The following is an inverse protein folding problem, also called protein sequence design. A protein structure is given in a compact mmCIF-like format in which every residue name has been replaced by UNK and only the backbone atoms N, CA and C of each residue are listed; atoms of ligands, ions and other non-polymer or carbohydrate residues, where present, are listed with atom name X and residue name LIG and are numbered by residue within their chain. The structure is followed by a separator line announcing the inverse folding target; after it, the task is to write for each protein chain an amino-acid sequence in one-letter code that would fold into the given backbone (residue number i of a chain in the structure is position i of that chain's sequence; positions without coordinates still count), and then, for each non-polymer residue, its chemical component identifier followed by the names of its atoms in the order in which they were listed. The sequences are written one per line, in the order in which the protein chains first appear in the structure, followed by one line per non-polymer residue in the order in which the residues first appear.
data_IF_919756142107
#
_entry.id   IF_919756142107
#
_cell.length_a   1.000
_cell.length_b   1.000
_cell.length_c   1.000
_cell.angle_alpha   90.00
_cell.angle_beta   90.00
_cell.angle_gamma   90.00
#
_symmetry.space_group_name_H-M   'P 1'
#
loop_
_entity.id
_entity.type
_entity.pdbx_description
1 polymer ?
#
# COMPACT_ATOMS: atom_id res chain seq x y z
N UNK A 1 9.71 -35.46 -42.65
CA UNK A 1 10.41 -34.48 -41.25
C UNK A 1 8.35 -34.39 -41.27
N UNK A 2 8.34 -34.16 -39.87
CA UNK A 2 7.30 -33.35 -39.70
C UNK A 2 7.86 -32.25 -39.15
N UNK A 3 7.15 -31.06 -39.63
CA UNK A 3 7.15 -29.43 -38.81
C UNK A 3 7.48 -29.51 -37.50
N UNK A 4 8.30 -28.91 -37.25
CA UNK A 4 8.67 -28.68 -35.33
C UNK A 4 7.48 -27.68 -34.81
N UNK A 5 6.92 -28.15 -33.58
CA UNK A 5 5.75 -27.35 -32.94
C UNK A 5 6.06 -26.07 -32.24
N UNK A 6 5.67 -24.87 -33.16
CA UNK A 6 5.60 -23.63 -33.24
C UNK A 6 5.15 -22.91 -31.54
N UNK A 7 5.73 -23.33 -30.73
CA UNK A 7 5.54 -22.85 -29.53
C UNK A 7 5.64 -21.06 -29.44
N UNK A 8 4.60 -20.35 -29.49
CA UNK A 8 4.61 -19.06 -29.07
C UNK A 8 2.94 -18.60 -28.54
N UNK A 9 2.43 -19.47 -27.62
CA UNK A 9 1.55 -18.90 -26.76
C UNK A 9 2.03 -18.17 -25.71
N UNK A 10 2.11 -16.75 -26.11
CA UNK A 10 2.28 -15.32 -25.06
C UNK A 10 1.08 -15.63 -24.11
N UNK A 11 0.58 -16.09 -23.30
CA UNK A 11 -0.60 -16.21 -22.62
C UNK A 11 -0.62 -14.58 -22.19
N UNK A 12 -1.41 -13.59 -23.07
CA UNK A 12 -1.20 -12.53 -22.72
C UNK A 12 -2.09 -12.05 -20.93
N UNK A 13 -1.44 -12.04 -20.22
CA UNK A 13 -1.82 -11.64 -18.83
C UNK A 13 -3.12 -10.41 -19.10
N UNK A 14 -3.77 -10.68 -18.25
CA UNK A 14 -5.08 -9.69 -18.05
C UNK A 14 -4.46 -8.83 -16.44
N UNK A 15 -4.05 -8.23 -16.81
CA UNK A 15 -3.45 -7.27 -15.46
C UNK A 15 -4.88 -6.60 -14.94
N UNK A 16 -6.04 -6.30 -15.56
CA UNK A 16 -6.82 -5.65 -14.95
C UNK A 16 -7.69 -6.72 -14.11
N UNK A 17 -7.74 -8.05 -15.07
CA UNK A 17 -8.26 -9.01 -13.89
C UNK A 17 -7.71 -9.24 -12.87
N UNK A 18 -6.69 -9.13 -12.68
CA UNK A 18 -5.51 -9.45 -11.41
C UNK A 18 -5.71 -8.86 -10.26
N UNK A 19 -5.72 -6.98 -10.92
CA UNK A 19 -5.82 -6.10 -9.75
C UNK A 19 -7.36 -6.13 -9.41
N UNK A 20 -8.53 -6.58 -10.22
CA UNK A 20 -9.98 -6.63 -9.77
C UNK A 20 -9.96 -8.14 -8.60
N UNK A 21 -9.17 -9.07 -8.97
CA UNK A 21 -9.38 -10.26 -8.38
C UNK A 21 -9.06 -10.59 -6.95
N UNK A 22 -7.99 -9.46 -6.98
CA UNK A 22 -6.84 -9.06 -5.67
C UNK A 22 -7.99 -7.97 -4.61
N UNK A 23 -8.71 -6.87 -4.91
CA UNK A 23 -9.73 -6.36 -4.95
C UNK A 23 -10.82 -6.81 -4.31
N UNK A 24 -11.70 -7.45 -5.32
CA UNK A 24 -13.06 -8.41 -4.86
C UNK A 24 -12.23 -9.15 -3.62
N UNK A 25 -11.08 -10.30 -3.38
CA UNK A 25 -11.19 -10.90 -2.24
C UNK A 25 -10.57 -10.35 -0.94
N UNK A 26 -9.84 -8.90 -0.95
CA UNK A 26 -9.36 -8.25 0.11
C UNK A 26 -10.11 -7.16 0.50
N UNK A 27 -11.14 -6.79 -0.08
CA UNK A 27 -12.66 -5.17 0.30
C UNK A 27 -13.25 -5.84 1.46
N UNK A 28 -13.77 -6.87 1.01
CA UNK A 28 -15.03 -7.41 2.57
C UNK A 28 -13.96 -7.84 3.66
N UNK A 29 -13.00 -8.20 3.86
CA UNK A 29 -12.31 -8.43 4.86
C UNK A 29 -11.69 -7.45 5.48
N UNK A 30 -10.98 -6.40 5.21
CA UNK A 30 -10.98 -4.94 4.92
C UNK A 30 -11.53 -4.09 5.67
N UNK A 31 -13.09 -4.25 5.37
CA UNK A 31 -14.11 -3.76 5.93
C UNK A 31 -14.57 -4.13 7.23
N UNK A 32 -14.66 -5.36 6.86
CA UNK A 32 -14.83 -6.57 8.09
C UNK A 32 -13.95 -5.79 9.21
N UNK A 33 -12.52 -5.94 8.97
CA UNK A 33 -11.49 -5.29 9.92
C UNK A 33 -11.79 -3.77 10.59
N UNK A 34 -12.16 -3.09 9.43
CA UNK A 34 -12.12 -1.81 10.08
C UNK A 34 -13.53 -1.48 11.00
N UNK A 35 -14.82 -2.19 10.76
CA UNK A 35 -15.76 -2.51 11.82
C UNK A 35 -15.66 -2.90 13.14
N UNK A 36 -14.13 -3.23 13.18
CA UNK A 36 -14.10 -3.33 14.93
C UNK A 36 -13.18 -2.22 15.44
N UNK A 37 -12.97 -1.00 14.91
CA UNK A 37 -12.75 -0.03 15.46
C UNK A 37 -14.32 0.40 16.18
N UNK A 38 -13.95 1.64 17.44
CA UNK A 38 -14.40 1.81 18.23
C UNK A 38 -14.69 3.05 17.47
N UNK A 39 -15.98 3.64 17.65
CA UNK A 39 -16.38 5.10 17.64
C UNK A 39 -15.82 5.99 18.00
N UNK A 40 -15.45 7.33 17.56
CA UNK A 40 -15.74 7.36 16.08
C UNK A 40 -14.92 7.20 15.15
N UNK A 41 -13.88 6.10 15.00
CA UNK A 41 -12.27 5.93 14.39
C UNK A 41 -13.00 5.04 13.24
N UNK A 42 -13.83 4.29 13.54
CA UNK A 42 -14.74 2.89 12.35
C UNK A 42 -15.02 4.05 11.63
N UNK A 43 -16.11 4.72 11.73
CA UNK A 43 -16.96 6.12 10.89
C UNK A 43 -15.73 7.02 10.08
N UNK A 44 -14.78 7.48 10.82
CA UNK A 44 -13.44 8.39 10.10
C UNK A 44 -12.66 7.36 9.11
N UNK A 45 -12.63 6.23 9.27
CA UNK A 45 -11.43 5.36 8.62
C UNK A 45 -12.74 5.12 7.36
N UNK A 46 -13.76 4.43 7.60
CA UNK A 46 -14.42 4.65 6.63
C UNK A 46 -15.15 5.88 5.45
N UNK A 47 -14.85 6.94 6.08
CA UNK A 47 -14.65 8.21 5.02
C UNK A 47 -13.48 8.45 4.58
N UNK A 48 -12.46 7.78 5.20
CA UNK A 48 -10.96 7.66 4.68
C UNK A 48 -11.07 6.75 3.20
N UNK A 49 -11.78 5.21 3.76
CA UNK A 49 -11.81 4.48 2.34
C UNK A 49 -12.26 5.24 1.53
N UNK A 50 -13.50 5.78 1.42
CA UNK A 50 -14.54 6.50 0.64
C UNK A 50 -15.55 5.42 0.42
N UNK A 51 -16.14 4.65 1.40
CA UNK A 51 -17.17 4.43 1.84
C UNK A 51 -18.11 4.58 1.92
N UNK A 52 -18.03 5.54 2.99
CA UNK A 52 -19.05 6.87 3.06
C UNK A 52 -18.70 8.31 2.73
N UNK A 53 -19.54 9.01 2.40
CA UNK A 53 -19.58 10.78 2.11
C UNK A 53 -19.23 11.10 3.46
N UNK A 54 -19.22 12.58 3.33
CA UNK A 54 -18.82 13.44 5.03
C UNK A 54 -20.34 13.45 5.69
N UNK A 55 -20.95 12.83 5.25
CA UNK A 55 -22.71 12.83 5.75
C UNK A 55 -22.75 11.57 6.56
N UNK A 56 -22.32 11.13 5.96
CA UNK A 56 -22.12 9.16 6.81
C UNK A 56 -23.07 8.43 5.73
N UNK A 57 -23.53 9.09 4.70
CA UNK A 57 -24.04 8.01 3.42
C UNK A 57 -23.44 7.17 2.70
N UNK A 58 -23.50 6.39 2.34
CA UNK A 58 -23.11 5.29 1.59
C UNK A 58 -22.26 5.67 0.63
N UNK A 59 -21.21 5.72 -0.05
CA UNK A 59 -20.40 6.12 -1.36
C UNK A 59 -19.73 4.98 -2.00
N UNK A 60 -19.25 5.21 -3.01
CA UNK A 60 -18.42 4.45 -4.45
C UNK A 60 -17.23 5.44 -4.51
N UNK A 61 -16.65 5.09 -3.21
CA UNK A 61 -15.35 5.96 -3.53
C UNK A 61 -14.43 5.12 -4.30
N UNK A 62 -13.43 6.06 -5.02
CA UNK A 62 -12.31 5.21 -6.13
C UNK A 62 -11.30 4.58 -4.86
N UNK A 63 -11.39 3.11 -4.44
CA UNK A 63 -10.45 2.56 -4.12
C UNK A 63 -8.81 2.27 -4.19
N UNK A 64 -8.16 3.21 -5.27
CA UNK A 64 -7.62 3.04 -5.90
C UNK A 64 -6.96 1.89 -6.92
N UNK A 65 -6.14 1.59 -7.19
CA UNK A 65 -5.41 0.40 -8.39
C UNK A 65 -5.91 -1.20 -7.74
N UNK A 66 -5.45 -1.17 -6.28
CA UNK A 66 -5.96 -2.25 -5.65
C UNK A 66 -4.27 -3.26 -5.81
N UNK A 67 -3.08 -2.60 -6.37
CA UNK A 67 -2.43 -3.28 -6.78
C UNK A 67 -1.56 -3.43 -5.71
N UNK A 68 -1.29 -3.59 -4.61
CA UNK A 68 -0.94 -4.19 -3.21
C UNK A 68 -1.48 -5.07 -2.57
N UNK A 69 -3.04 -5.29 -2.72
CA UNK A 69 -3.59 -5.89 -2.66
C UNK A 69 -3.83 -7.28 -3.66
N UNK A 70 -3.35 -7.39 -4.75
CA UNK A 70 -3.31 -8.24 -5.53
C UNK A 70 -1.59 -9.02 -5.59
N UNK A 71 -0.63 -7.72 -5.30
CA UNK A 71 0.54 -8.88 -5.63
C UNK A 71 0.78 -9.39 -4.19
N UNK A 72 -0.03 -9.26 -2.64
CA UNK A 72 -0.22 -10.20 -1.65
C UNK A 72 -1.13 -11.39 -2.04
N UNK A 73 -1.76 -11.60 -2.54
CA UNK A 73 -2.88 -12.48 -3.22
C UNK A 73 -2.37 -13.16 -3.87
N UNK A 74 -1.35 -13.12 -5.40
CA UNK A 74 -0.56 -13.77 -5.72
C UNK A 74 0.61 -14.10 -5.33
N UNK A 75 1.19 -13.21 -4.56
CA UNK A 75 2.56 -14.20 -4.07
C UNK A 75 2.05 -15.30 -2.86
N UNK A 76 0.57 -15.53 -2.30
CA UNK A 76 0.21 -16.47 -2.11
C UNK A 76 0.40 -18.16 -3.30
N UNK A 77 -0.18 -17.46 -4.58
CA UNK A 77 -0.48 -18.66 -5.60
C UNK A 77 1.02 -19.37 -5.71
N UNK A 78 2.42 -18.22 -6.11
CA UNK A 78 3.52 -18.54 -6.31
C UNK A 78 3.81 -19.78 -5.59
N UNK A 79 3.62 -20.17 -4.21
CA UNK A 79 3.62 -21.12 -3.53
C UNK A 79 2.82 -22.29 -3.38
N UNK A 80 1.58 -22.36 -4.74
CA UNK A 80 0.46 -23.36 -4.55
C UNK A 80 -0.29 -22.83 -3.74
N UNK A 81 -0.56 -22.28 -2.51
CA UNK A 81 -1.44 -21.28 -2.08
C UNK A 81 -3.00 -21.16 -2.41
N UNK A 82 -3.78 -21.67 -1.70
CA UNK A 82 -5.22 -20.62 -2.30
C UNK A 82 -5.05 -19.42 -2.38
N UNK A 83 -5.39 -18.48 -3.04
CA UNK A 83 -5.59 -17.43 -2.74
C UNK A 83 -5.98 -16.20 -1.58
N UNK A 84 -7.05 -17.29 -1.33
CA UNK A 84 -7.46 -16.71 0.08
C UNK A 84 -6.88 -16.37 1.39
N UNK A 85 -5.36 -17.36 1.22
CA UNK A 85 -4.46 -17.44 2.14
C UNK A 85 -3.59 -16.01 1.74
N UNK A 86 -3.64 -15.22 0.81
CA UNK A 86 -2.85 -14.17 0.84
C UNK A 86 -3.93 -12.94 1.27
N UNK A 87 -5.01 -13.22 1.67
CA UNK A 87 -6.17 -11.84 1.82
C UNK A 87 -5.36 -11.13 3.30
N UNK A 88 -5.28 -12.27 4.38
CA UNK A 88 -4.69 -11.20 5.54
C UNK A 88 -3.42 -10.26 5.55
N UNK A 89 -2.83 -10.84 4.54
CA UNK A 89 -1.58 -9.88 4.48
C UNK A 89 -1.96 -8.76 3.49
N UNK A 90 -2.83 -9.19 2.30
CA UNK A 90 -3.16 -7.68 1.19
C UNK A 90 -4.19 -6.91 2.04
N UNK A 91 -5.00 -7.31 3.06
CA UNK A 91 -5.58 -6.46 4.36
C UNK A 91 -4.69 -5.82 5.31
N UNK A 92 -3.64 -6.21 5.70
CA UNK A 92 -2.64 -5.65 6.29
C UNK A 92 -1.45 -4.83 5.42
N UNK A 93 -1.27 -5.15 4.34
CA UNK A 93 -0.79 -4.19 3.74
C UNK A 93 -1.24 -2.67 3.23
N UNK A 94 -2.59 -3.27 3.11
CA UNK A 94 -3.39 -2.14 3.01
C UNK A 94 -4.16 -1.23 3.79
N UNK A 95 -4.35 -1.17 4.89
CA UNK A 95 -4.01 -0.66 6.23
C UNK A 95 -3.24 0.08 6.16
N UNK A 96 -1.72 -0.65 6.37
CA UNK A 96 -0.60 0.43 6.55
C UNK A 96 -0.23 1.18 5.98
N UNK A 97 -1.01 0.82 4.47
CA UNK A 97 -1.31 2.49 3.16
C UNK A 97 -1.97 3.17 3.68
N UNK A 98 -3.07 2.96 3.83
CA UNK A 98 -3.80 3.89 4.38
C UNK A 98 -3.32 4.79 5.54
N UNK A 99 -2.81 4.19 6.40
CA UNK A 99 -2.66 4.91 7.60
C UNK A 99 -1.07 5.74 7.28
N UNK A 100 -0.38 5.73 6.40
CA UNK A 100 0.50 6.62 5.79
C UNK A 100 -0.19 7.19 4.91
N UNK A 101 -1.45 7.32 4.15
CA UNK A 101 -1.59 8.44 3.31
C UNK A 101 -2.69 9.22 4.48
N UNK A 102 -3.44 8.72 5.49
CA UNK A 102 -3.95 9.64 6.38
C UNK A 102 -2.73 10.94 7.30
N UNK A 103 -1.83 10.26 7.59
CA UNK A 103 -0.83 10.98 8.12
C UNK A 103 0.47 12.11 7.34
N UNK A 104 0.27 11.62 6.04
CA UNK A 104 0.73 12.55 5.06
C UNK A 104 -0.04 13.71 4.31
N UNK A 105 -1.42 13.43 4.08
CA UNK A 105 -2.05 14.48 4.15
C UNK A 105 -2.10 15.21 4.99
N UNK A 106 -1.91 15.30 6.37
CA UNK A 106 -1.83 16.05 7.59
C UNK A 106 -0.58 16.94 7.36
N UNK A 107 0.39 16.09 7.51
CA UNK A 107 1.88 16.62 7.01
C UNK A 107 2.17 17.63 6.09
N UNK A 108 1.60 17.22 4.48
CA UNK A 108 2.08 17.92 4.03
C UNK A 108 0.79 19.09 3.72
N UNK A 109 0.09 19.26 4.73
CA UNK A 109 -0.88 20.08 4.62
C UNK A 109 -2.19 20.21 3.17
N UNK A 110 -2.24 18.38 2.51
CA UNK A 110 -3.36 18.33 1.27
C UNK A 110 -4.72 18.22 1.80
N UNK A 111 -5.32 19.31 1.74
CA UNK A 111 -6.61 19.28 1.71
C UNK A 111 -7.06 18.46 0.74
N UNK A 112 -7.13 17.95 -0.22
CA UNK A 112 -7.73 16.72 -0.79
C UNK A 112 -7.22 15.59 -1.49
N UNK A 113 -7.51 14.68 -1.64
CA UNK A 113 -6.93 13.37 -2.22
C UNK A 113 -8.36 12.98 -2.77
N UNK A 114 -7.65 12.03 -4.21
CA UNK A 114 -9.10 11.92 -4.98
C UNK A 114 -9.98 12.78 -5.16
N UNK A 115 -9.92 13.92 -5.51
CA UNK A 115 -11.48 14.83 -5.40
C UNK A 115 -12.11 14.84 -3.92
N UNK A 116 -11.97 14.46 -3.28
CA UNK A 116 -12.27 14.51 -1.87
C UNK A 116 -11.83 15.24 -1.05
N UNK A 117 -12.42 15.87 0.07
CA UNK A 117 -11.66 16.48 1.12
C UNK A 117 -10.95 15.67 2.25
N UNK A 118 -9.94 15.67 2.78
CA UNK A 118 -8.90 14.81 3.12
C UNK A 118 -9.35 14.27 4.84
N UNK A 119 -9.36 13.29 5.42
CA UNK A 119 -9.80 13.52 7.12
C UNK A 119 -9.03 14.69 7.59
N UNK A 120 -8.21 15.09 7.86
CA UNK A 120 -7.74 16.00 8.99
C UNK A 120 -8.69 17.41 8.48
N UNK A 121 -9.15 17.52 7.15
CA UNK A 121 -9.45 18.36 6.93
C UNK A 121 -11.52 18.55 7.13
N UNK A 122 -11.86 17.63 6.73
CA UNK A 122 -13.11 17.08 7.37
C UNK A 122 -13.36 17.48 9.16
N UNK A 123 -12.67 16.31 9.53
CA UNK A 123 -12.86 15.73 11.17
C UNK A 123 -11.62 16.43 12.02
N UNK A 124 -10.76 16.90 11.90
CA UNK A 124 -9.75 17.90 12.40
C UNK A 124 -8.50 16.99 12.07
N UNK A 125 -7.29 17.70 12.25
CA UNK A 125 -6.26 16.75 12.71
C UNK A 125 -5.65 15.46 13.72
N UNK A 126 -6.46 15.72 14.70
CA UNK A 126 -6.41 15.18 15.83
C UNK A 126 -7.00 13.21 15.52
N UNK A 127 -8.35 13.20 14.61
CA UNK A 127 -8.68 12.29 14.25
C UNK A 127 -8.14 11.30 13.00
N UNK A 128 -7.37 12.63 11.81
CA UNK A 128 -6.28 11.83 10.98
C UNK A 128 -5.36 10.97 11.74
N UNK A 129 -4.78 11.75 12.99
CA UNK A 129 -3.59 11.03 13.61
C UNK A 129 -4.21 9.81 14.54
N UNK A 130 -5.18 9.97 15.02
CA UNK A 130 -5.58 8.47 15.89
C UNK A 130 -6.04 7.09 14.72
N UNK A 131 -6.82 8.18 14.33
CA UNK A 131 -7.31 7.05 12.72
C UNK A 131 -6.03 6.21 12.18
N UNK A 132 -5.04 7.25 11.46
CA UNK A 132 -3.92 6.18 11.41
C UNK A 132 -3.17 5.42 12.41
N UNK A 133 -3.15 5.65 13.68
CA UNK A 133 -2.55 4.78 14.49
C UNK A 133 -3.14 3.95 14.92
N UNK A 134 -4.77 3.75 14.58
CA UNK A 134 -5.62 2.49 14.84
C UNK A 134 -5.43 1.44 13.46
N UNK A 135 -5.43 1.87 12.45
CA UNK A 135 -4.96 1.36 11.60
C UNK A 135 -4.00 0.61 11.36
N UNK A 136 -2.37 1.16 11.66
CA UNK A 136 -1.46 0.57 12.24
C UNK A 136 -1.45 -0.55 13.15
N UNK A 137 -2.02 -0.36 13.88
CA UNK A 137 -2.51 -1.34 14.97
C UNK A 137 -3.08 -2.96 14.47
N UNK A 138 -4.06 -2.12 13.75
CA UNK A 138 -5.17 -3.19 13.74
C UNK A 138 -4.42 -4.16 11.92
N UNK A 139 -3.57 -3.73 11.59
CA UNK A 139 -2.71 -4.42 10.21
C UNK A 139 -1.86 -5.36 11.20
N UNK A 140 -1.43 -4.84 12.16
CA UNK A 140 -0.47 -6.04 12.80
C UNK A 140 -1.17 -7.30 13.73
N UNK A 141 -2.24 -6.58 13.95
CA UNK A 141 -3.42 -7.56 14.72
C UNK A 141 -4.05 -8.69 13.41
N UNK A 142 -4.62 -7.91 12.37
CA UNK A 142 -4.89 -8.68 11.71
C UNK A 142 -4.38 -10.16 11.27
N UNK A 143 -2.44 -10.03 11.11
CA UNK A 143 -2.10 -10.85 10.74
C UNK A 143 -1.67 -12.12 11.81
N UNK A 144 -1.60 -11.57 13.47
CA UNK A 144 -1.16 -12.23 14.32
C UNK A 144 -2.74 -13.16 15.09
N UNK A 145 -3.88 -12.67 14.59
CA UNK A 145 -4.82 -13.73 14.95
C UNK A 145 -4.94 -14.87 14.55
N UNK A 146 -4.21 -15.16 13.63
CA UNK A 146 -3.96 -16.31 12.53
C UNK A 146 -3.34 -17.71 13.28
N UNK A 147 -2.50 -16.55 14.59
CA UNK A 147 -1.87 -17.82 15.76
C UNK A 147 -1.04 -18.74 14.68
N UNK A 148 -0.29 -18.70 13.51
CA UNK A 148 0.78 -19.33 12.94
C UNK A 148 2.22 -18.68 13.32
N UNK A 149 3.24 -19.96 12.86
CA UNK A 149 4.39 -19.15 12.66
C UNK A 149 4.74 -18.44 11.95
N UNK A 150 3.79 -19.01 10.45
CA UNK A 150 3.92 -17.92 9.27
C UNK A 150 3.50 -16.28 9.42
N UNK A 151 2.75 -16.87 10.27
CA UNK A 151 1.52 -15.19 10.21
C UNK A 151 2.76 -14.74 11.16
N UNK A 152 3.12 -15.03 12.28
CA UNK A 152 4.85 -14.31 13.03
C UNK A 152 5.58 -13.72 11.83
N UNK A 153 6.00 -14.77 11.24
CA UNK A 153 7.05 -14.02 9.82
C UNK A 153 6.15 -13.12 8.86
N UNK A 154 5.22 -13.29 8.44
CA UNK A 154 4.36 -11.85 7.69
C UNK A 154 4.50 -10.78 8.34
N UNK A 155 3.98 -10.83 10.37
CA UNK A 155 3.87 -9.51 10.71
C UNK A 155 5.76 -8.63 10.89
N UNK A 156 6.57 -9.78 11.15
CA UNK A 156 8.06 -8.84 11.58
C UNK A 156 8.77 -8.73 10.03
N UNK A 157 7.97 -8.94 8.30
CA UNK A 157 7.83 -8.39 7.15
C UNK A 157 7.51 -6.61 7.31
N UNK A 158 5.78 -7.21 8.01
CA UNK A 158 5.03 -5.75 7.61
C UNK A 158 5.49 -5.18 8.61
N UNK A 159 5.90 -4.92 9.76
CA UNK A 159 6.65 -4.10 10.55
C UNK A 159 8.10 -3.77 10.40
N UNK A 160 8.73 -3.84 9.37
CA UNK A 160 10.27 -3.87 8.60
C UNK A 160 9.98 -2.80 7.81
N UNK A 161 8.86 -3.21 6.76
CA UNK A 161 8.20 -2.48 5.61
C UNK A 161 7.48 -0.73 6.25
N UNK A 162 7.10 -1.33 7.09
CA UNK A 162 6.58 0.10 8.32
C UNK A 162 7.41 0.99 8.33
N UNK A 163 8.63 0.55 9.33
CA UNK A 163 9.29 1.41 9.53
C UNK A 163 10.21 2.13 8.68
N UNK A 164 10.26 1.48 7.54
CA UNK A 164 11.26 2.25 6.02
C UNK A 164 10.45 3.10 5.81
N UNK A 165 8.96 2.81 5.57
CA UNK A 165 8.36 4.20 4.83
C UNK A 165 7.90 4.82 6.10
N UNK A 166 7.80 5.02 7.40
CA UNK A 166 8.24 6.31 8.20
C UNK A 166 9.78 6.65 7.99
N UNK A 167 10.67 5.88 7.65
CA UNK A 167 12.05 6.25 7.54
C UNK A 167 12.01 7.37 6.32
N UNK A 168 11.45 6.84 5.08
CA UNK A 168 11.29 7.55 4.05
C UNK A 168 10.58 8.68 3.86
N UNK A 169 9.36 8.61 4.67
CA UNK A 169 8.63 9.64 4.84
C UNK A 169 9.64 11.10 5.72
N UNK A 170 9.94 10.61 7.04
CA UNK A 170 10.96 11.77 7.69
C UNK A 170 11.72 11.87 6.31
N UNK A 171 12.43 11.43 5.36
CA UNK A 171 13.54 11.81 4.73
C UNK A 171 12.81 13.34 3.81
N UNK A 172 11.59 12.40 3.05
CA UNK A 172 10.82 13.21 2.59
C UNK A 172 10.78 14.68 3.27
N UNK A 173 9.96 14.91 4.48
CA UNK A 173 9.75 16.06 4.86
C UNK A 173 10.97 16.83 5.21
N UNK A 174 12.61 16.27 5.59
CA UNK A 174 13.58 16.78 6.17
C UNK A 174 14.12 17.58 4.55
N UNK A 175 13.86 17.21 3.27
CA UNK A 175 14.55 17.25 1.99
C UNK A 175 13.99 18.78 1.59
N UNK A 176 12.42 19.28 2.31
CA UNK A 176 11.91 20.12 1.82
C UNK A 176 12.43 21.72 2.39
N UNK A 177 13.76 21.42 3.27
CA UNK A 177 14.55 22.66 4.24
C UNK A 177 15.84 22.25 3.74
N UNK A 178 16.24 22.06 2.20
CA UNK A 178 17.39 21.38 1.93
C UNK A 178 17.61 22.16 0.31
N UNK A 179 18.69 23.05 0.32
CA UNK A 179 18.51 23.49 -1.36
C UNK A 179 19.36 22.75 -2.30
N UNK A 180 19.47 21.46 -1.87
CA UNK A 180 20.23 20.35 -2.77
C UNK A 180 19.94 19.26 -2.32
N UNK A 181 18.89 18.17 -2.66
CA UNK A 181 19.48 16.80 -2.64
C UNK A 181 19.84 16.03 -3.75
N UNK A 182 20.28 15.16 -4.09
CA UNK A 182 20.88 13.96 -4.51
C UNK A 182 20.10 13.39 -4.98
N UNK A 183 20.69 12.59 -6.45
CA UNK A 183 19.42 11.75 -7.22
C UNK A 183 19.65 10.25 -6.41
N UNK A 184 20.53 10.16 -5.85
CA UNK A 184 20.96 9.07 -4.51
C UNK A 184 20.38 8.80 -3.37
N UNK A 185 20.19 10.25 -2.95
CA UNK A 185 19.45 10.56 -1.45
C UNK A 185 17.86 10.25 -2.51
N UNK A 186 16.81 10.94 -2.95
CA UNK A 186 15.50 10.78 -3.71
C UNK A 186 15.49 9.26 -3.98
N UNK A 187 16.01 8.66 -4.54
CA UNK A 187 15.88 7.11 -4.51
C UNK A 187 15.94 6.21 -3.78
N UNK A 188 16.70 6.81 -2.41
CA UNK A 188 16.41 5.82 -1.45
C UNK A 188 15.60 6.34 -0.59
N UNK A 189 14.77 7.78 -0.47
CA UNK A 189 13.66 8.05 0.01
C UNK A 189 12.45 7.60 -0.61
N UNK A 190 12.88 7.34 -2.01
CA UNK A 190 11.52 6.81 -2.77
C UNK A 190 10.92 5.53 -2.38
N UNK A 191 12.16 4.69 -2.22
CA UNK A 191 12.48 2.95 -2.15
C UNK A 191 12.02 2.98 -0.46
N UNK A 192 12.46 3.76 0.15
CA UNK A 192 11.51 3.46 1.60
C UNK A 192 10.46 3.98 1.75
N UNK A 193 9.97 5.07 1.28
CA UNK A 193 8.42 5.39 1.57
C UNK A 193 7.28 4.96 0.43
N UNK A 194 7.68 4.62 -0.72
CA UNK A 194 6.84 3.72 -1.81
C UNK A 194 7.15 2.11 -1.88
N UNK A 195 8.58 2.07 -2.10
CA UNK A 195 9.08 0.34 -2.41
C UNK A 195 9.08 -0.17 -1.75
N UNK A 196 9.61 -0.09 -0.05
CA UNK A 196 9.08 -1.02 1.13
C UNK A 196 8.23 -1.62 1.32
N UNK A 197 7.00 -0.93 1.00
CA UNK A 197 5.99 -1.09 1.06
C UNK A 197 5.17 -2.70 -0.01
N UNK A 198 5.21 -1.82 -1.12
CA UNK A 198 5.38 -3.16 -1.97
C UNK A 198 5.97 -4.37 -2.03
N UNK A 199 7.41 -4.31 -1.76
CA UNK A 199 8.33 -5.13 -1.73
C UNK A 199 7.24 -6.29 -0.68
N UNK A 200 6.95 -5.41 0.83
CA UNK A 200 6.23 -6.49 2.00
C UNK A 200 5.47 -6.93 1.03
N UNK A 201 4.36 -6.45 0.20
CA UNK A 201 2.82 -6.66 -0.47
C UNK A 201 3.92 -8.02 -1.45
N UNK A 202 4.55 -8.13 -2.30
CA UNK A 202 5.11 -8.79 -2.95
C UNK A 202 5.26 -10.12 -2.31
N UNK A 203 5.34 -10.86 -1.27
CA UNK A 203 5.97 -11.23 -0.64
C UNK A 203 5.55 -11.98 0.26
N UNK A 204 4.31 -11.17 0.92
CA UNK A 204 4.05 -11.53 2.22
C UNK A 204 3.03 -12.59 2.40
N UNK A 205 2.16 -12.52 0.87
CA UNK A 205 1.00 -13.92 0.65
C UNK A 205 2.10 -14.71 0.62
N UNK A 206 3.27 -15.20 0.13
CA UNK A 206 4.04 -16.08 -0.02
C UNK A 206 4.22 -16.61 1.16
N UNK A 207 5.05 -15.87 2.05
CA UNK A 207 5.04 -16.16 3.35
C UNK A 207 3.85 -17.13 3.89
N UNK A 208 2.50 -16.08 4.07
CA UNK A 208 1.41 -16.72 4.66
C UNK A 208 1.04 -18.38 4.46
N UNK A 209 1.25 -18.72 2.97
CA UNK A 209 1.33 -19.79 1.85
C UNK A 209 2.74 -20.63 2.60
N UNK A 210 3.23 -20.40 3.28
CA UNK A 210 4.49 -21.68 3.58
C UNK A 210 5.71 -21.29 3.25
N UNK A 211 5.86 -20.04 2.36
CA UNK A 211 7.03 -20.11 1.51
C UNK A 211 8.54 -20.13 2.60
N UNK A 212 9.61 -20.70 2.51
CA UNK A 212 10.76 -20.02 3.21
C UNK A 212 11.82 -18.59 2.78
N UNK A 213 12.39 -18.59 3.35
CA UNK A 213 13.22 -17.14 3.49
C UNK A 213 13.82 -17.13 2.16
N UNK A 214 14.14 -17.61 1.66
CA UNK A 214 15.31 -17.52 0.20
C UNK A 214 13.78 -16.95 -0.85
N UNK A 215 12.89 -18.33 -0.64
CA UNK A 215 11.62 -17.49 -1.63
C UNK A 215 11.04 -16.17 -1.25
N UNK A 216 10.78 -15.80 -0.06
CA UNK A 216 10.07 -14.68 0.44
C UNK A 216 11.40 -13.58 0.02
N UNK A 217 12.47 -13.49 0.43
CA UNK A 217 13.29 -12.84 -0.29
C UNK A 217 13.61 -12.11 -1.69
N UNK A 218 13.38 -13.34 -2.32
CA UNK A 218 13.43 -13.24 -3.86
C UNK A 218 12.39 -12.41 -4.39
N UNK A 219 10.91 -12.37 -4.28
CA UNK A 219 9.66 -12.20 -4.06
C UNK A 219 9.50 -10.00 -3.66
N UNK A 220 10.40 -10.17 -2.45
CA UNK A 220 10.87 -8.97 -1.93
C UNK A 220 11.44 -8.17 -2.93
N UNK A 221 12.49 -8.67 -2.96
CA UNK A 221 13.36 -8.01 -4.33
C UNK A 221 12.80 -7.35 -5.29
N UNK A 222 11.91 -8.33 -5.90
CA UNK A 222 10.80 -8.18 -7.17
C UNK A 222 10.37 -7.08 -6.91
N UNK A 223 9.57 -7.12 -5.83
CA UNK A 223 8.71 -5.37 -5.43
C UNK A 223 9.82 -4.62 -5.26
N UNK A 224 10.30 -4.65 -4.61
CA UNK A 224 11.26 -3.11 -4.34
C UNK A 224 11.87 -2.88 -5.68
N UNK A 225 12.24 -3.51 -6.88
CA UNK A 225 12.66 -3.18 -8.18
C UNK A 225 11.51 -2.46 -8.36
N UNK A 226 10.08 -3.02 -8.26
CA UNK A 226 9.14 -2.40 -9.02
C UNK A 226 8.56 -0.81 -8.64
N UNK A 227 9.02 -0.93 -7.04
CA UNK A 227 8.70 0.36 -6.33
C UNK A 227 9.78 1.58 -7.21
N UNK A 228 10.43 1.18 -7.10
CA UNK A 228 11.69 2.27 -8.26
C UNK A 228 11.24 2.82 -9.38
N UNK A 229 10.32 1.88 -9.91
CA UNK A 229 9.75 2.09 -11.49
C UNK A 229 8.46 2.25 -11.85
N UNK A 230 7.63 3.05 -10.75
CA UNK A 230 6.55 3.51 -10.65
C UNK A 230 6.99 5.02 -10.50
N UNK A 231 7.04 6.11 -11.38
CA UNK A 231 6.87 7.52 -10.59
C UNK A 231 5.93 8.16 -9.99
N UNK A 232 6.14 8.33 -8.82
CA UNK A 232 4.23 8.98 -8.11
C UNK A 232 4.16 10.07 -9.13
N UNK A 233 3.58 9.98 -10.22
CA UNK A 233 2.16 10.65 -10.58
C UNK A 233 1.87 11.93 -9.68
N UNK A 234 2.29 12.81 -9.34
CA UNK A 234 1.75 13.29 -7.98
C UNK A 234 2.91 14.71 -7.48
N UNK A 235 4.23 15.20 -7.95
CA UNK A 235 4.65 15.91 -8.00
C UNK A 235 4.23 17.10 -8.78
N UNK A 236 3.36 17.67 -9.15
CA UNK A 236 3.80 19.20 -10.26
C UNK A 236 4.90 19.79 -9.70
N UNK A 237 5.93 19.40 -11.23
CA UNK A 237 6.79 19.93 -11.33
C UNK A 237 6.70 21.42 -11.40
N UNK A 238 6.24 22.31 -10.83
CA UNK A 238 6.02 23.84 -10.51
C UNK A 238 6.81 24.43 -12.36
N UNK A 239 5.67 24.82 -13.10
CA UNK A 239 6.82 25.54 -14.17
C UNK A 239 7.04 26.94 -14.26
N UNK A 240 8.07 26.69 -13.31
CA UNK A 240 8.95 28.13 -13.32
C UNK A 240 9.80 28.55 -14.05
N UNK A 241 9.25 28.94 -15.38
CA UNK A 241 10.01 29.51 -16.47
C UNK A 241 9.63 30.76 -16.79
N UNK A 242 9.95 31.63 -15.48
CA UNK A 242 9.86 33.45 -16.21
C UNK A 242 11.04 33.53 -17.31
N UNK A 243 10.85 34.33 -17.62
CA UNK A 243 11.87 35.03 -19.24
C UNK A 243 12.63 35.39 -18.22
N UNK A 244 14.28 35.31 -18.60
CA UNK A 244 15.05 36.00 -18.30
C UNK A 244 15.37 37.49 -19.52
N UNK A 245 15.01 38.71 -18.72
CA UNK A 245 14.85 40.13 -19.42
C UNK A 245 16.33 40.28 -19.81
N UNK A 246 16.48 40.76 -20.86
CA UNK A 246 18.04 41.30 -20.89
C UNK A 246 18.90 42.62 -20.61
#
# INVERSE_FOLDING_TARGET
MPPAPTADRRTTVDVTALLERGRTLATPVLRAAVDRLAPPMDTVAAYHFGWIDAQGNPADGDGGKAVRPALAVLSAEVTGAAPEVGVPGAVAVELVHNFSLLHDDLMDGDEQRRHRDTVWKVHGPAQAILVGDALFALANEVLLELGTVEAGRATRRLTKASRSLIDGQAQDISYEHRDRVSVEECLEMEGNKTGALLACASSVGAVLGGADERTADTLEKFGDHRGLGVPGRGGQLGDGGGPVAT
#
